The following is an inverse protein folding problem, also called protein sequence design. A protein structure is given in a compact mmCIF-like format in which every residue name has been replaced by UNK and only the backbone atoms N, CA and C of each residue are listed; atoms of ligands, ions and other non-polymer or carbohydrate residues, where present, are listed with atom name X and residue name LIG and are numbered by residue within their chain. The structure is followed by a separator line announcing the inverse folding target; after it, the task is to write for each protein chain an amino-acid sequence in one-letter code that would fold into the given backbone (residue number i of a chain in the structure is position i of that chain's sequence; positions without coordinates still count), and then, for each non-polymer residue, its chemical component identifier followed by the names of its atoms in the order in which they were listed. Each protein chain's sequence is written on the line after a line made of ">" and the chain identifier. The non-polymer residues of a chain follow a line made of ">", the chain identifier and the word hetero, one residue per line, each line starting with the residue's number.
data_IF_154876924141
#
_entry.id   IF_154876924141
#
_cell.length_a   1.000
_cell.length_b   1.000
_cell.length_c   1.000
_cell.angle_alpha   90.00
_cell.angle_beta   90.00
_cell.angle_gamma   90.00
#
_symmetry.space_group_name_H-M   'P 1'
#
loop_
_entity.id
_entity.type
_entity.pdbx_description
1 polymer ?
#
# COMPACT_ATOMS: atom_id res chain seq x y z
N UNK A 1 -22.54 -7.98 -0.40
CA UNK A 1 -21.78 -8.03 -0.79
C UNK A 1 -20.23 -7.25 -1.23
N UNK A 2 -19.56 -7.28 -0.02
CA UNK A 2 -18.50 -6.07 -0.44
C UNK A 2 -18.03 -6.25 -1.67
N UNK A 3 -17.28 -5.12 -2.59
CA UNK A 3 -17.23 -4.79 -3.58
C UNK A 3 -15.63 -5.52 -3.91
N UNK A 4 -14.71 -5.08 -2.56
CA UNK A 4 -13.55 -5.14 -2.38
C UNK A 4 -13.34 -6.55 -0.97
N UNK A 5 -12.07 -6.60 -1.27
CA UNK A 5 -11.45 -7.17 0.26
C UNK A 5 -10.68 -6.13 1.47
N UNK A 6 -11.10 -5.58 2.33
CA UNK A 6 -10.24 -4.67 2.80
C UNK A 6 -9.53 -5.43 4.40
N UNK A 7 -8.00 -5.44 4.09
CA UNK A 7 -6.95 -5.56 5.38
C UNK A 7 -6.54 -4.74 5.89
N UNK A 8 -5.82 -4.76 7.21
CA UNK A 8 -4.97 -4.07 8.18
C UNK A 8 -4.30 -5.00 8.37
N UNK A 9 -2.87 -4.40 8.19
CA UNK A 9 -1.33 -5.34 8.67
C UNK A 9 -0.62 -4.34 9.23
N UNK A 10 0.51 -4.95 10.05
CA UNK A 10 1.30 -4.45 10.14
C UNK A 10 2.93 -4.82 9.95
N UNK A 11 4.28 -4.18 9.50
CA UNK A 11 5.36 -4.49 8.74
C UNK A 11 5.68 -5.36 7.88
N UNK A 12 6.37 -5.22 6.95
CA UNK A 12 6.84 -5.85 5.78
C UNK A 12 6.55 -7.09 5.64
N UNK A 13 6.44 -8.02 6.65
CA UNK A 13 6.55 -9.47 6.60
C UNK A 13 5.17 -9.82 6.19
N UNK A 14 4.15 -9.20 6.82
CA UNK A 14 2.88 -9.09 6.91
C UNK A 14 2.26 -8.47 5.89
N UNK A 15 2.93 -7.67 5.31
CA UNK A 15 2.39 -7.25 3.77
C UNK A 15 3.11 -8.29 2.71
N UNK A 16 4.11 -8.67 2.59
CA UNK A 16 4.31 -10.34 1.86
C UNK A 16 3.50 -11.15 1.75
N UNK A 17 3.37 -11.57 2.82
CA UNK A 17 2.24 -12.77 3.21
C UNK A 17 0.27 -12.79 2.96
N UNK A 18 0.29 -11.40 3.03
CA UNK A 18 -0.99 -11.00 2.52
C UNK A 18 -0.91 -10.73 0.82
N UNK A 19 0.35 -10.57 0.45
CA UNK A 19 0.04 -10.68 -1.07
C UNK A 19 0.09 -11.55 -1.28
N UNK A 20 0.87 -12.98 -1.20
CA UNK A 20 1.04 -14.22 -1.47
C UNK A 20 -0.09 -14.68 -1.13
N UNK A 21 -1.11 -14.88 -0.22
CA UNK A 21 -2.44 -15.10 -0.19
C UNK A 21 -3.50 -14.97 -1.46
N UNK A 22 -2.95 -13.82 -1.70
CA UNK A 22 -4.02 -13.12 -3.05
C UNK A 22 -3.61 -13.03 -3.89
N UNK A 23 -2.78 -14.03 -4.88
CA UNK A 23 -2.55 -13.90 -6.00
C UNK A 23 -3.58 -14.28 -6.87
N UNK A 24 -3.25 -13.27 -7.95
CA UNK A 24 -4.41 -13.69 -8.99
C UNK A 24 -5.21 -12.34 -8.66
N UNK A 25 -5.53 -11.64 -7.71
CA UNK A 25 -6.30 -10.23 -7.75
C UNK A 25 -5.22 -9.19 -7.77
N UNK A 26 -6.51 -8.34 -7.94
CA UNK A 26 -5.68 -6.63 -8.06
C UNK A 26 -5.53 -6.50 -6.81
N UNK A 27 -4.58 -5.32 -6.17
CA UNK A 27 -4.21 -5.62 -5.19
C UNK A 27 -4.14 -3.76 -4.81
N UNK A 28 -4.10 -3.07 -4.06
CA UNK A 28 -4.27 -1.78 -3.86
C UNK A 28 -3.61 -1.35 -2.59
N UNK A 29 -2.27 -1.21 -2.18
CA UNK A 29 -1.71 -0.82 -0.78
C UNK A 29 -1.25 0.42 -0.87
N UNK A 30 -2.27 0.78 0.45
CA UNK A 30 -1.62 2.12 0.96
C UNK A 30 -0.64 1.98 2.29
N UNK A 31 0.56 2.50 2.24
CA UNK A 31 1.51 2.84 2.87
C UNK A 31 1.47 3.65 4.16
N UNK A 32 1.08 3.62 5.60
CA UNK A 32 0.64 4.74 6.32
C UNK A 32 1.83 4.42 7.89
N UNK A 33 2.30 5.64 7.85
CA UNK A 33 3.08 5.74 9.69
C UNK A 33 1.97 4.97 10.33
N UNK A 34 2.61 4.11 11.55
CA UNK A 34 2.03 3.45 12.75
C UNK A 34 1.11 4.29 13.35
N UNK A 35 0.09 3.96 13.91
CA UNK A 35 -1.13 4.69 14.71
C UNK A 35 -0.72 4.46 16.13
N UNK A 36 -0.71 5.67 16.99
CA UNK A 36 -0.81 5.71 18.00
C UNK A 36 -2.12 4.88 19.25
N UNK A 37 -2.25 5.10 19.94
CA UNK A 37 -3.28 4.79 20.97
C UNK A 37 -4.66 5.46 21.09
N UNK A 38 -4.57 6.47 20.23
CA UNK A 38 -5.85 7.47 19.65
C UNK A 38 -6.13 6.62 18.33
N UNK A 39 -5.25 5.92 17.67
CA UNK A 39 -5.46 6.04 16.29
C UNK A 39 -4.93 7.22 14.91
N UNK A 40 -3.91 7.96 15.58
CA UNK A 40 -3.55 8.59 15.08
C UNK A 40 -2.25 8.46 14.60
N UNK A 41 -1.93 8.93 13.12
CA UNK A 41 -0.61 8.42 12.44
C UNK A 41 0.61 9.48 13.10
N UNK A 42 1.89 9.09 13.64
CA UNK A 42 2.87 9.58 13.16
C UNK A 42 3.05 10.58 12.04
N UNK A 43 2.60 10.37 11.12
CA UNK A 43 2.66 11.30 10.15
C UNK A 43 1.70 11.90 9.99
N UNK A 44 1.95 13.28 10.13
CA UNK A 44 0.49 13.90 9.56
C UNK A 44 -0.36 14.26 7.94
N UNK A 45 0.65 13.85 7.20
CA UNK A 45 0.01 13.82 5.64
C UNK A 45 -0.34 12.34 5.84
N UNK A 46 -0.19 11.31 6.44
CA UNK A 46 -1.19 9.74 6.75
C UNK A 46 -2.68 9.97 7.25
N UNK A 47 -2.58 11.14 8.18
CA UNK A 47 -3.97 11.47 8.71
C UNK A 47 -4.35 12.22 8.02
N UNK A 48 -4.12 13.32 7.33
CA UNK A 48 -4.95 13.66 5.87
C UNK A 48 -5.25 12.90 4.99
N UNK A 49 -4.87 12.23 4.37
CA UNK A 49 -4.87 11.67 3.28
C UNK A 49 -5.25 10.07 3.48
N UNK A 50 -5.60 9.91 4.57
CA UNK A 50 -5.99 7.97 4.71
C UNK A 50 -7.97 8.62 4.84
N UNK A 51 -8.60 9.66 5.17
CA UNK A 51 -10.24 10.09 4.85
C UNK A 51 -10.09 9.66 3.68
N UNK A 52 -9.25 10.19 2.54
CA UNK A 52 -9.47 10.92 1.36
C UNK A 52 -9.51 9.51 0.40
N UNK A 53 -8.10 9.07 0.55
CA UNK A 53 -7.90 7.10 -0.07
C UNK A 53 -9.29 6.52 0.87
N UNK A 54 -9.72 6.40 1.57
CA UNK A 54 -10.97 5.62 2.09
C UNK A 54 -12.36 5.84 1.56
N UNK A 55 -12.28 7.26 1.17
CA UNK A 55 -13.63 7.87 0.13
C UNK A 55 -13.52 7.46 -1.62
N UNK A 56 -12.36 6.72 -1.86
CA UNK A 56 -12.14 6.78 -3.30
C UNK A 56 -12.35 4.90 -3.07
N UNK A 57 -12.70 4.39 -2.13
CA UNK A 57 -12.18 2.87 -2.22
C UNK A 57 -13.37 2.39 -2.96
N UNK A 58 -14.92 2.86 -2.93
CA UNK A 58 -15.94 2.63 -3.76
C UNK A 58 -15.98 2.40 -4.88
N UNK A 59 -14.47 3.29 -5.67
CA UNK A 59 -14.39 3.24 -7.12
C UNK A 59 -13.13 2.02 -7.94
N UNK A 60 -13.21 1.41 -6.41
CA UNK A 60 -11.83 -0.11 -6.52
C UNK A 60 -13.03 -0.85 -7.18
N UNK A 61 -11.74 -1.94 -8.48
CA UNK A 61 -12.48 -2.93 -9.34
C UNK A 61 -13.38 -4.26 -8.27
N UNK A 62 -14.31 -4.84 -8.97
CA UNK A 62 -14.88 -5.70 -7.81
C UNK A 62 -13.86 -6.95 -7.62
N UNK A 63 -14.08 -7.36 -6.63
CA UNK A 63 -13.31 -8.68 -6.35
C UNK A 63 -11.31 -8.37 -5.75
N UNK A 64 -11.47 -6.93 -6.03
CA UNK A 64 -10.09 -6.45 -5.51
C UNK A 64 -9.44 -6.30 -3.98
N UNK A 65 -8.34 -6.18 -3.98
CA UNK A 65 -7.90 -6.37 -2.20
C UNK A 65 -7.54 -4.45 -1.98
N UNK A 66 -7.75 -3.93 -1.26
CA UNK A 66 -7.68 -2.75 -0.40
C UNK A 66 -6.58 -3.66 0.74
N UNK A 67 -5.12 -3.38 0.98
CA UNK A 67 -4.20 -3.65 2.02
C UNK A 67 -3.87 -2.06 2.23
N UNK A 68 -4.26 -1.90 3.78
CA UNK A 68 -3.92 -0.76 5.11
C UNK A 68 -2.21 -1.59 5.58
N UNK A 69 -1.11 -0.88 4.97
CA UNK A 69 -0.37 -1.24 5.70
C UNK A 69 0.64 -0.44 6.50
N UNK A 70 0.42 -0.52 8.08
CA UNK A 70 1.08 0.63 8.53
C UNK A 70 2.85 -0.03 8.26
N UNK A 71 3.81 1.08 8.68
CA UNK A 71 5.31 0.71 7.98
C UNK A 71 5.98 0.22 9.15
N UNK A 72 5.69 0.87 10.45
CA UNK A 72 6.20 0.82 12.19
C UNK A 72 6.55 2.25 12.32
N UNK A 73 7.11 2.38 13.06
CA UNK A 73 7.38 3.47 14.08
C UNK A 73 8.34 4.52 13.04
N UNK A 74 8.60 5.62 13.48
CA UNK A 74 8.87 6.66 12.67
C UNK A 74 10.80 6.45 12.35
N UNK A 75 11.39 6.08 13.82
CA UNK A 75 12.35 5.73 14.01
C UNK A 75 12.63 4.14 12.88
N UNK A 76 12.38 3.48 12.48
CA UNK A 76 12.33 2.38 11.81
C UNK A 76 12.20 2.90 10.57
N UNK A 77 10.95 3.78 10.14
CA UNK A 77 11.14 4.44 8.77
C UNK A 77 12.05 5.53 8.28
N UNK A 78 12.50 6.07 9.49
CA UNK A 78 13.98 7.42 8.49
C UNK A 78 15.31 5.74 8.78
N UNK A 79 15.37 4.70 8.87
CA UNK A 79 16.57 4.19 8.35
C UNK A 79 16.15 4.09 6.43
N UNK A 80 17.48 4.09 6.15
CA UNK A 80 17.33 3.89 4.74
C UNK A 80 17.42 2.27 4.65
N UNK A 81 17.56 1.32 5.36
CA UNK A 81 18.04 0.05 5.03
C UNK A 81 16.80 -0.52 5.59
N UNK A 82 15.51 0.03 5.95
CA UNK A 82 14.49 -0.96 6.24
C UNK A 82 13.85 -1.40 4.89
N UNK A 83 12.89 -2.31 5.64
CA UNK A 83 12.63 -3.66 4.49
C UNK A 83 11.81 -2.84 3.42
N UNK A 84 10.81 -1.69 3.70
CA UNK A 84 9.80 -1.22 2.86
C UNK A 84 10.90 -0.47 1.67
N UNK A 85 11.85 0.39 2.07
CA UNK A 85 12.92 0.97 1.34
C UNK A 85 13.63 0.17 0.54
N UNK A 86 14.04 -0.79 0.98
CA UNK A 86 14.85 -1.67 0.62
C UNK A 86 14.41 -2.39 -1.19
N UNK A 87 13.66 -3.13 -0.81
CA UNK A 87 12.71 -4.11 -1.28
C UNK A 87 11.49 -3.09 -2.44
N UNK A 88 10.84 -2.46 -1.23
CA UNK A 88 9.57 -1.84 -2.16
C UNK A 88 10.14 -0.68 -3.23
N UNK A 89 11.26 0.14 -2.98
CA UNK A 89 11.93 1.51 -3.18
C UNK A 89 11.03 2.39 -3.12
N UNK A 90 9.64 2.09 -1.74
CA UNK A 90 9.39 3.38 -1.10
C UNK A 90 10.25 4.71 -0.48
N UNK A 91 10.08 6.21 -1.15
CA UNK A 91 10.50 6.73 -0.86
C UNK A 91 9.67 7.96 0.57
N UNK A 92 8.45 8.02 0.67
CA UNK A 92 7.65 8.52 1.43
C UNK A 92 6.40 8.07 1.98
N UNK A 93 6.04 7.73 3.48
CA UNK A 93 4.17 7.63 3.52
C UNK A 93 3.49 9.29 3.26
N UNK A 94 2.46 9.16 3.36
CA UNK A 94 2.17 7.72 2.58
C UNK A 94 2.10 7.59 1.33
N UNK A 95 1.75 6.13 0.95
CA UNK A 95 1.94 5.62 -0.57
C UNK A 95 1.15 5.34 -0.46
N UNK A 96 0.14 5.50 -1.95
CA UNK A 96 -0.89 4.63 -2.19
C UNK A 96 -0.07 3.67 -3.36
N UNK A 97 -0.27 2.30 -3.68
CA UNK A 97 0.41 1.77 -5.06
C UNK A 97 -0.93 0.48 -5.14
N UNK A 98 -0.91 0.41 -6.90
CA UNK A 98 -1.45 -0.94 -7.37
C UNK A 98 -0.31 -1.92 -7.47
N UNK A 99 -0.38 -3.11 -6.56
CA UNK A 99 0.72 -4.02 -7.00
C UNK A 99 0.91 -4.64 -8.01
N UNK A 100 2.10 -4.88 -8.06
CA UNK A 100 2.14 -5.65 -9.84
C UNK A 100 2.53 -4.63 -10.93
N UNK A 101 2.19 -3.58 -10.82
CA UNK A 101 2.57 -2.69 -12.27
C UNK A 101 2.87 -1.29 -12.34
N UNK A 102 3.83 -0.94 -11.07
CA UNK A 102 5.11 -0.18 -10.72
C UNK A 102 6.48 -1.81 -10.91
N UNK A 103 7.65 -1.03 -11.40
CA UNK A 103 8.70 -2.03 -11.67
C UNK A 103 9.70 -1.73 -10.27
N UNK A 104 8.48 -2.16 -8.95
CA UNK A 104 9.05 -2.32 -7.25
C UNK A 104 9.54 -3.45 -7.52
N UNK A 105 10.53 -4.26 -6.89
CA UNK A 105 11.31 -5.49 -6.26
C UNK A 105 10.09 -6.15 -6.27
N UNK A 106 8.96 -6.81 -6.81
CA UNK A 106 8.35 -7.90 -5.93
C UNK A 106 8.50 -8.23 -4.68
N UNK A 107 8.04 -8.37 -3.78
CA UNK A 107 8.43 -9.09 -2.32
C UNK A 107 9.16 -10.53 -3.18
N UNK A 108 10.36 -10.50 -1.89
CA UNK A 108 11.51 -11.74 -2.88
C UNK A 108 11.24 -12.89 -2.65
N UNK A 109 9.89 -13.71 -1.79
CA UNK A 109 8.47 -14.38 -2.04
C UNK A 109 8.31 -15.29 -3.04
N UNK A 110 8.07 -14.32 -4.52
CA UNK A 110 7.17 -14.46 -5.48
C UNK A 110 7.82 -14.25 -6.65
N UNK A 111 8.51 -15.55 -7.18
CA UNK A 111 9.21 -16.07 -8.48
C UNK A 111 7.68 -16.07 -9.43
N UNK A 112 7.71 -15.55 -10.22
CA UNK A 112 6.47 -15.51 -11.71
C UNK A 112 5.57 -14.93 -11.57
N UNK A 113 5.57 -13.88 -12.49
CA UNK A 113 4.35 -13.23 -12.63
C UNK A 113 4.47 -11.95 -14.06
N UNK A 114 3.93 -12.39 -15.29
CA UNK A 114 4.08 -11.33 -16.15
C UNK A 114 3.18 -10.54 -16.74
N UNK A 115 3.92 -9.16 -17.11
CA UNK A 115 3.33 -7.90 -17.20
C UNK A 115 2.09 -7.91 -18.08
N UNK A 116 0.89 -7.16 -17.83
CA UNK A 116 -0.01 -6.81 -18.67
C UNK A 116 -0.04 -5.48 -18.23
N UNK A 117 -0.56 -4.53 -19.29
CA UNK A 117 -0.23 -3.17 -19.62
C UNK A 117 -1.65 -2.26 -19.34
N UNK A 118 -1.65 -1.22 -18.87
CA UNK A 118 -2.19 0.40 -19.16
C UNK A 118 -3.27 0.92 -17.65
N UNK A 119 -2.83 1.90 -17.53
CA UNK A 119 -3.35 2.62 -17.00
C UNK A 119 -5.34 2.77 -16.70
N UNK A 120 -5.07 2.84 -15.38
CA UNK A 120 -6.56 4.35 -15.00
C UNK A 120 -6.56 3.95 -13.83
N UNK A 121 -5.62 4.08 -13.04
CA UNK A 121 -6.07 4.35 -11.22
C UNK A 121 -4.89 5.56 -10.97
N UNK A 122 -3.52 5.46 -11.84
CA UNK A 122 -2.59 6.38 -11.12
C UNK A 122 -3.09 7.89 -11.45
N UNK A 123 -3.68 8.51 -12.58
CA UNK A 123 -3.96 9.82 -12.82
C UNK A 123 -4.95 10.43 -12.11
N UNK A 124 -5.76 9.98 -11.34
CA UNK A 124 -6.78 10.79 -10.04
C UNK A 124 -6.21 11.01 -8.70
N UNK A 125 -5.10 10.09 -8.25
CA UNK A 125 -4.27 10.26 -7.51
C UNK A 125 -3.02 11.31 -7.66
N UNK A 126 -2.59 11.68 -8.73
CA UNK A 126 -1.05 12.69 -9.06
C UNK A 126 -1.62 13.88 -9.45
N UNK A 127 -3.04 14.31 -8.99
CA UNK A 127 -3.29 15.51 -9.10
C UNK A 127 -3.73 16.40 -8.07
N UNK A 128 -3.80 15.18 -6.90
CA UNK A 128 -3.96 15.82 -5.16
C UNK A 128 -2.12 15.69 -4.89
N UNK A 129 -1.78 17.00 -5.56
CA UNK A 129 -0.60 17.64 -4.37
C UNK A 129 -0.95 18.06 -3.71
N UNK A 130 -0.48 17.00 -2.51
CA UNK A 130 0.22 17.87 -1.00
C UNK A 130 1.61 18.68 -0.96
#
# INVERSE_FOLDING_TARGET
>A
MTKYEDIAIHGYEEFCKAVSERKGKEIFAYFSGDKDDQGKSWCPDCVKAEPVVRGELSHLPEGSVFIYCQVGDRPYWKDPNNDFKKNLKLTGVPTLLRYGTVKISKCSLMSGFNTLNYNFLLLKFLHLNF
#
